data_IF_930467093682
#
_entry.id   IF_930467093682
#
_cell.length_a   1.000
_cell.length_b   1.000
_cell.length_c   1.000
_cell.angle_alpha   90.00
_cell.angle_beta   90.00
_cell.angle_gamma   90.00
#
_symmetry.space_group_name_H-M   'P 1'
#
loop_
_entity.id
_entity.type
_entity.pdbx_description
1 polymer ?
#
# COMPACT_ATOMS: atom_id res chain seq x y z
N UNK A 1 -9.85 -22.95 5.47
CA UNK A 1 -8.73 -22.19 5.19
C UNK A 1 -7.94 -22.13 4.38
N UNK A 2 -8.00 -22.55 3.02
CA UNK A 2 -7.48 -22.17 1.36
C UNK A 2 -7.77 -20.73 1.04
N UNK A 3 -9.16 -20.25 1.63
CA UNK A 3 -9.75 -19.05 1.22
C UNK A 3 -8.98 -17.69 1.59
N UNK A 4 -8.55 -18.23 2.77
CA UNK A 4 -7.86 -16.53 3.60
C UNK A 4 -6.40 -16.78 2.76
N UNK A 5 -5.60 -17.90 2.51
CA UNK A 5 -4.55 -17.47 2.00
C UNK A 5 -4.13 -17.32 0.40
N UNK A 6 -5.86 -16.79 -0.35
CA UNK A 6 -5.64 -16.55 -1.84
C UNK A 6 -6.35 -14.94 -1.54
N UNK A 7 -7.45 -14.98 -0.49
CA UNK A 7 -7.35 -13.12 -0.22
C UNK A 7 -5.87 -13.08 -0.03
N UNK A 8 -5.53 -12.99 0.64
CA UNK A 8 -3.94 -12.43 1.59
C UNK A 8 -2.94 -12.00 0.61
N UNK A 9 -3.04 -13.32 -0.62
CA UNK A 9 -2.06 -13.21 -1.88
C UNK A 9 -2.36 -12.15 -2.66
N UNK A 10 -4.30 -12.04 -3.08
CA UNK A 10 -4.87 -11.11 -3.86
C UNK A 10 -4.47 -9.56 -3.57
N UNK A 11 -4.54 -9.04 -1.76
CA UNK A 11 -4.22 -8.02 -1.30
C UNK A 11 -3.00 -7.89 -0.86
N UNK A 12 -2.14 -8.47 -1.21
CA UNK A 12 -0.71 -8.06 -1.66
C UNK A 12 0.04 -8.04 -3.16
N UNK A 13 -0.96 -8.91 -3.75
CA UNK A 13 -0.70 -8.12 -5.02
C UNK A 13 -0.93 -6.99 -5.71
N UNK A 14 -2.17 -6.44 -4.91
CA UNK A 14 -2.67 -5.04 -5.14
C UNK A 14 -1.73 -4.11 -4.28
N UNK A 15 -1.14 -4.13 -3.46
CA UNK A 15 -0.04 -3.58 -2.89
C UNK A 15 0.80 -3.38 -3.43
N UNK A 16 1.22 -4.34 -4.03
CA UNK A 16 2.86 -4.90 -4.98
C UNK A 16 2.83 -3.54 -5.97
N UNK A 17 1.37 -3.94 -6.99
CA UNK A 17 1.43 -2.90 -8.34
C UNK A 17 1.00 -1.27 -7.77
N UNK A 18 0.42 -1.06 -6.05
CA UNK A 18 0.71 0.61 -6.07
C UNK A 18 1.92 0.85 -5.91
N UNK A 19 2.53 0.19 -5.08
CA UNK A 19 4.36 0.21 -5.28
C UNK A 19 4.80 0.38 -6.11
N UNK A 20 4.87 -0.22 -7.41
CA UNK A 20 5.29 -0.22 -8.26
C UNK A 20 4.84 1.42 -9.11
N UNK A 21 3.98 1.46 -8.92
CA UNK A 21 3.27 2.73 -9.39
C UNK A 21 3.70 3.89 -8.91
N UNK A 22 3.91 3.80 -7.32
CA UNK A 22 4.26 4.74 -6.97
C UNK A 22 5.72 5.24 -7.37
N UNK A 23 7.13 4.15 -7.14
CA UNK A 23 8.29 4.33 -7.96
C UNK A 23 8.53 4.72 -9.27
N UNK A 24 7.63 4.24 -10.17
CA UNK A 24 7.41 5.41 -11.71
C UNK A 24 7.17 6.64 -11.53
N UNK A 25 5.77 6.93 -10.78
CA UNK A 25 5.66 8.09 -10.53
C UNK A 25 7.10 9.17 -9.93
N UNK A 26 7.45 8.46 -9.17
CA UNK A 26 8.66 9.47 -8.07
C UNK A 26 9.89 9.70 -9.00
N UNK A 27 10.06 8.51 -10.53
CA UNK A 27 10.94 8.85 -11.06
C UNK A 27 10.30 9.79 -12.43
N UNK A 28 8.95 10.13 -12.48
CA UNK A 28 8.59 10.73 -13.84
C UNK A 28 7.93 12.25 -13.44
N UNK A 29 7.42 12.22 -12.17
CA UNK A 29 6.37 13.39 -11.96
C UNK A 29 7.30 14.26 -10.96
N UNK A 30 7.05 16.04 -11.32
CA UNK A 30 7.12 16.55 -10.02
C UNK A 30 6.51 16.03 -8.53
N UNK A 31 7.76 16.79 -7.71
CA UNK A 31 7.32 16.35 -6.72
C UNK A 31 6.61 16.76 -5.88
N UNK A 32 5.45 17.50 -6.30
CA UNK A 32 4.28 18.54 -5.71
C UNK A 32 3.30 18.03 -6.88
N UNK A 33 3.59 16.83 -7.77
CA UNK A 33 2.40 16.40 -8.47
C UNK A 33 1.24 15.55 -7.63
N UNK A 34 -0.28 16.23 -8.17
CA UNK A 34 -1.15 15.44 -7.74
C UNK A 34 -1.41 13.78 -7.95
N UNK A 35 -0.80 13.31 -8.75
CA UNK A 35 -0.74 12.03 -9.28
C UNK A 35 0.08 11.58 -8.65
N UNK A 36 0.78 11.67 -7.81
CA UNK A 36 2.34 11.20 -7.05
C UNK A 36 1.66 11.37 -5.59
N UNK A 37 1.06 12.54 -5.27
CA UNK A 37 0.52 12.46 -3.83
C UNK A 37 -0.12 11.43 -3.68
N UNK A 38 -1.51 11.44 -4.80
CA UNK A 38 -2.44 10.22 -4.84
C UNK A 38 -1.86 8.80 -4.76
N UNK A 39 -1.12 8.82 -5.45
CA UNK A 39 -0.25 7.11 -5.18
C UNK A 39 0.12 7.03 -3.70
N UNK A 40 1.00 7.81 -3.24
CA UNK A 40 1.79 8.20 -1.87
C UNK A 40 0.29 7.69 -1.12
N UNK A 41 -0.91 8.18 -1.01
CA UNK A 41 -1.99 8.02 -0.47
C UNK A 41 -2.40 6.66 -0.48
N UNK A 42 -2.13 6.35 -1.84
CA UNK A 42 -3.32 4.92 -2.48
C UNK A 42 -2.47 3.80 -1.52
N UNK A 43 -0.64 3.58 -1.81
CA UNK A 43 0.40 2.84 -0.54
C UNK A 43 0.02 2.65 0.51
N UNK A 44 -0.46 4.00 1.19
CA UNK A 44 0.01 4.02 2.71
C UNK A 44 -1.28 3.69 3.17
N UNK A 45 -2.89 3.85 2.63
CA UNK A 45 -4.13 3.23 2.47
C UNK A 45 -4.06 1.85 2.79
N UNK A 46 -3.37 1.07 1.83
CA UNK A 46 -2.61 -0.43 1.64
C UNK A 46 -2.18 -1.06 2.32
N UNK A 47 -1.49 -0.33 2.95
CA UNK A 47 -0.40 -1.08 3.89
C UNK A 47 -1.42 -0.83 5.56
N UNK A 48 -2.18 0.65 5.63
CA UNK A 48 -2.91 0.02 6.71
C UNK A 48 -3.66 -0.78 7.16
N UNK A 49 -4.66 -0.97 5.39
CA UNK A 49 -5.79 -2.10 5.63
C UNK A 49 -5.18 -3.40 5.49
N UNK A 50 -4.10 -3.85 5.32
CA UNK A 50 -3.22 -5.24 5.38
C UNK A 50 -2.74 -5.23 6.61
N UNK A 51 -2.00 -4.53 7.77
CA UNK A 51 -1.78 -4.65 8.45
C UNK A 51 -3.07 -5.01 9.88
N UNK A 52 -4.50 -4.14 9.46
CA UNK A 52 -5.04 -4.73 10.08
C UNK A 52 -5.38 -6.32 9.75
N UNK A 53 -5.58 -6.09 8.76
CA UNK A 53 -5.88 -8.02 8.50
C UNK A 53 -4.86 -9.05 8.39
N UNK A 54 -3.96 -8.64 8.76
CA UNK A 54 -3.03 -9.53 9.16
C UNK A 54 -2.56 -9.42 10.80
N UNK A 55 -3.43 -8.73 11.26
CA UNK A 55 -3.21 -8.72 13.17
C UNK A 55 -1.60 -8.04 13.44
N UNK A 56 -1.01 -7.09 12.08
CA UNK A 56 0.79 -6.51 12.29
C UNK A 56 -0.03 -5.20 13.35
N UNK A 57 0.97 -5.51 14.10
CA UNK A 57 0.73 -4.69 16.06
C UNK A 57 0.42 -3.45 15.50
N UNK A 58 -0.51 -2.50 16.37
CA UNK A 58 -1.13 -1.36 16.05
C UNK A 58 0.14 -0.13 15.69
N UNK A 59 1.20 0.16 16.68
CA UNK A 59 2.39 1.06 16.54
C UNK A 59 2.74 0.59 15.08
N UNK A 60 3.10 0.22 14.62
CA UNK A 60 3.55 -0.49 13.17
C UNK A 60 2.82 0.31 12.04
N UNK A 61 1.29 0.63 11.93
CA UNK A 61 0.44 1.49 11.86
C UNK A 61 0.02 2.47 11.61
N UNK A 62 0.48 3.13 13.25
CA UNK A 62 -0.08 4.53 13.39
C UNK A 62 1.73 5.29 12.73
N UNK A 63 2.58 4.40 12.98
CA UNK A 63 3.68 5.21 11.92
C UNK A 63 4.04 5.61 10.83
N UNK A 64 2.60 5.17 10.59
CA UNK A 64 2.78 5.46 8.44
C UNK A 64 1.45 6.58 8.83
N UNK A 65 2.85 8.16 8.57
CA UNK A 65 2.54 9.28 8.37
C UNK A 65 2.16 9.16 6.79
#
# INVERSE_FOLDING_TARGET
MQDTQEYDLYELEKLRKAIDLLIHLEQSEDENSLKLDDARNSVRRRIKGLSIDLGIHKEFINGIH
#
